data_IF_087054354925
#
_entry.id   IF_087054354925
#
_cell.length_a   1.000
_cell.length_b   1.000
_cell.length_c   1.000
_cell.angle_alpha   90.00
_cell.angle_beta   90.00
_cell.angle_gamma   90.00
#
_symmetry.space_group_name_H-M   'P 1'
#
loop_
_entity.id
_entity.type
_entity.pdbx_description
1 polymer ?
#
# COMPACT_ATOMS: atom_id res chain seq x y z
N UNK A 1 -52.55 41.12 54.97
CA UNK A 1 -51.69 40.16 54.92
C UNK A 1 -51.24 39.88 53.49
N UNK A 2 -50.40 40.52 52.84
CA UNK A 2 -49.67 40.58 51.31
C UNK A 2 -48.53 38.77 51.48
N UNK A 3 -48.92 38.30 50.65
CA UNK A 3 -48.49 37.36 50.45
C UNK A 3 -47.18 37.32 49.22
N UNK A 4 -45.94 37.30 49.50
CA UNK A 4 -44.66 37.49 48.37
C UNK A 4 -44.40 36.27 48.12
N UNK A 5 -44.28 36.09 46.72
CA UNK A 5 -43.97 35.05 45.81
C UNK A 5 -42.61 34.96 45.67
N UNK A 6 -42.15 33.55 45.14
CA UNK A 6 -40.94 33.46 44.99
C UNK A 6 -40.37 33.73 43.73
N UNK A 7 -39.11 34.98 44.16
CA UNK A 7 -38.40 35.11 42.64
C UNK A 7 -37.30 34.09 41.90
N UNK A 8 -38.09 33.72 40.77
CA UNK A 8 -37.54 33.19 39.72
C UNK A 8 -36.29 33.69 39.28
N UNK A 9 -35.49 32.79 39.54
CA UNK A 9 -33.84 33.24 39.20
C UNK A 9 -33.34 33.40 38.19
N UNK A 10 -33.58 34.32 36.84
CA UNK A 10 -33.54 34.32 35.70
C UNK A 10 -31.93 32.96 35.56
N UNK A 11 -32.19 31.89 34.59
CA UNK A 11 -31.46 31.23 34.02
C UNK A 11 -30.36 32.21 33.11
N UNK A 12 -28.73 32.61 33.95
CA UNK A 12 -27.84 32.64 33.14
C UNK A 12 -27.24 32.14 31.86
N UNK A 13 -27.93 32.78 30.84
CA UNK A 13 -27.46 31.95 29.28
C UNK A 13 -25.61 31.52 29.30
N UNK A 14 -25.55 30.25 29.21
CA UNK A 14 -24.38 29.94 28.76
C UNK A 14 -23.60 31.07 28.06
N UNK A 15 -22.58 31.53 28.50
CA UNK A 15 -21.16 32.53 27.33
C UNK A 15 -21.13 31.60 26.28
N UNK A 16 -21.14 31.67 25.37
CA UNK A 16 -20.49 31.60 24.41
C UNK A 16 -19.07 31.62 24.62
N UNK A 17 -18.46 30.52 24.58
CA UNK A 17 -16.99 30.35 25.30
C UNK A 17 -16.28 30.70 24.25
N UNK A 18 -15.84 32.02 24.14
CA UNK A 18 -14.92 32.67 22.97
C UNK A 18 -13.62 30.56 22.39
N UNK A 19 -13.83 30.06 21.66
CA UNK A 19 -13.03 29.11 20.97
C UNK A 19 -12.00 30.67 20.46
N UNK A 20 -10.98 30.23 20.93
CA UNK A 20 -9.54 30.95 20.85
C UNK A 20 -9.43 31.13 19.36
N UNK A 21 -9.26 32.33 18.33
CA UNK A 21 -8.73 32.38 17.07
C UNK A 21 -7.40 31.94 17.06
N UNK A 22 -6.33 30.72 18.01
CA UNK A 22 -5.71 30.58 17.57
C UNK A 22 -5.77 28.53 17.00
N UNK A 23 -6.94 27.74 17.06
CA UNK A 23 -7.31 26.83 16.07
C UNK A 23 -7.78 27.39 15.32
N UNK A 24 -8.14 28.27 14.57
CA UNK A 24 -8.13 28.60 12.90
C UNK A 24 -6.96 29.63 12.10
N UNK A 25 -5.68 29.48 12.82
CA UNK A 25 -5.22 30.16 12.69
C UNK A 25 -3.83 28.81 12.43
N UNK A 26 -3.85 28.12 13.26
CA UNK A 26 -3.03 26.86 13.00
C UNK A 26 -3.65 26.48 11.75
N UNK A 27 -5.24 25.89 12.27
CA UNK A 27 -5.41 25.06 10.76
C UNK A 27 -5.25 25.88 9.60
N UNK A 28 -5.46 26.97 9.11
CA UNK A 28 -4.41 28.12 8.09
C UNK A 28 -3.29 27.78 7.35
N UNK A 29 -2.32 27.67 8.71
CA UNK A 29 -0.86 27.44 8.47
C UNK A 29 -0.60 26.39 7.72
N UNK A 30 -1.58 25.23 8.58
CA UNK A 30 -1.54 23.83 7.49
C UNK A 30 -1.54 23.86 6.86
N UNK A 31 -2.84 24.63 6.37
CA UNK A 31 -3.37 24.56 4.86
C UNK A 31 -2.00 24.85 4.11
N UNK A 32 -1.62 26.14 4.44
CA UNK A 32 -0.74 27.04 3.84
C UNK A 32 0.88 26.11 3.72
N UNK A 33 1.45 25.46 4.50
CA UNK A 33 2.19 24.45 4.30
C UNK A 33 2.49 23.28 3.99
N UNK A 34 1.21 22.85 3.65
CA UNK A 34 0.06 21.69 2.93
C UNK A 34 1.04 22.21 1.40
N UNK A 35 0.13 23.28 0.63
CA UNK A 35 -0.02 23.98 -0.37
C UNK A 35 1.65 24.20 -0.69
N UNK A 36 2.24 25.17 -0.03
CA UNK A 36 3.69 25.11 -0.64
C UNK A 36 4.38 23.41 -0.94
N UNK A 37 4.21 22.51 0.21
CA UNK A 37 4.94 21.38 0.27
C UNK A 37 4.04 20.77 -1.37
N UNK A 38 3.08 20.64 -1.51
CA UNK A 38 2.69 19.93 -3.19
C UNK A 38 3.16 20.95 -3.93
N UNK A 39 3.27 21.96 -4.08
CA UNK A 39 3.83 22.72 -5.13
C UNK A 39 5.63 22.19 -5.35
N UNK A 40 6.03 22.27 -3.73
CA UNK A 40 7.59 21.78 -4.03
C UNK A 40 7.48 20.52 -4.86
N UNK A 41 6.66 19.47 -4.36
CA UNK A 41 6.58 17.75 -4.80
C UNK A 41 6.60 17.86 -6.27
N UNK A 42 4.84 18.74 -6.98
CA UNK A 42 4.98 18.82 -8.16
C UNK A 42 6.25 19.14 -9.42
N UNK A 43 6.89 20.52 -9.00
CA UNK A 43 8.08 20.84 -9.19
C UNK A 43 9.16 20.00 -9.29
N UNK A 44 9.40 19.25 -8.09
CA UNK A 44 10.54 18.06 -7.97
C UNK A 44 10.11 16.81 -9.16
N UNK A 45 8.92 16.26 -8.54
CA UNK A 45 7.99 15.23 -9.85
C UNK A 45 8.12 15.57 -11.36
N UNK A 46 7.90 17.02 -11.40
CA UNK A 46 7.73 17.38 -12.75
C UNK A 46 8.88 18.11 -13.84
N UNK A 47 9.37 18.40 -13.05
CA UNK A 47 10.61 19.43 -13.12
C UNK A 47 12.07 19.07 -13.35
N UNK A 48 12.41 17.83 -13.06
CA UNK A 48 13.90 17.65 -12.59
C UNK A 48 13.98 16.05 -13.29
N UNK A 49 12.66 15.40 -13.39
CA UNK A 49 13.17 14.03 -13.75
C UNK A 49 12.69 13.99 -15.43
N UNK A 50 13.54 13.82 -16.47
CA UNK A 50 13.33 14.08 -17.97
C UNK A 50 13.47 12.67 -18.48
N UNK A 51 13.31 11.20 -18.05
CA UNK A 51 13.30 10.37 -18.37
C UNK A 51 13.08 9.38 -17.49
N UNK A 52 11.81 8.17 -17.46
CA UNK A 52 11.74 7.45 -16.82
C UNK A 52 11.13 5.76 -18.20
N UNK A 53 11.95 5.10 -17.55
CA UNK A 53 12.27 3.95 -18.14
C UNK A 53 11.32 3.19 -17.97
N UNK A 54 10.15 2.67 -17.20
CA UNK A 54 9.60 1.80 -17.24
C UNK A 54 8.47 2.35 -18.23
N UNK A 55 7.63 3.82 -18.25
CA UNK A 55 6.72 4.59 -19.12
C UNK A 55 7.29 4.02 -20.55
N UNK A 56 8.33 4.08 -20.84
CA UNK A 56 9.04 4.23 -22.29
C UNK A 56 8.73 2.73 -22.35
N UNK A 57 8.98 1.49 -21.65
CA UNK A 57 8.26 -0.02 -21.68
C UNK A 57 7.22 0.10 -22.20
N UNK A 58 6.32 0.61 -21.14
CA UNK A 58 5.02 0.56 -21.46
C UNK A 58 4.39 1.02 -22.57
N UNK A 59 4.85 2.09 -23.26
CA UNK A 59 4.71 3.19 -24.30
C UNK A 59 5.17 1.94 -25.62
N UNK A 60 6.23 1.37 -25.73
CA UNK A 60 7.16 0.19 -26.20
C UNK A 60 6.09 -1.50 -26.57
N UNK A 61 5.38 -1.49 -25.46
CA UNK A 61 4.71 -2.60 -25.67
C UNK A 61 3.18 -2.36 -26.05
N UNK A 62 2.84 -1.24 -25.74
CA UNK A 62 1.78 -0.74 -26.46
C UNK A 62 1.82 -0.18 -28.18
N UNK A 63 2.92 -0.23 -28.41
CA UNK A 63 2.96 0.17 -29.90
C UNK A 63 3.70 -1.21 -30.56
N UNK A 64 4.13 -1.82 -30.13
CA UNK A 64 4.40 -3.44 -30.49
C UNK A 64 2.74 -3.98 -30.80
N UNK A 65 1.88 -3.86 -29.51
CA UNK A 65 0.37 -4.29 -29.56
C UNK A 65 -0.30 -3.82 -31.13
N UNK A 66 0.06 -2.21 -31.01
CA UNK A 66 -0.25 -1.87 -32.41
C UNK A 66 -0.46 -1.91 -33.41
N UNK A 67 1.29 -2.31 -33.74
CA UNK A 67 1.89 -2.67 -34.75
C UNK A 67 1.77 -4.07 -35.31
N UNK A 68 1.04 -5.00 -34.37
CA UNK A 68 0.79 -6.40 -34.58
C UNK A 68 2.41 -7.02 -34.10
N UNK A 69 2.79 -6.66 -33.40
CA UNK A 69 4.66 -6.76 -33.64
C UNK A 69 4.39 -7.93 -31.95
N UNK A 70 5.35 -9.14 -32.36
CA UNK A 70 4.89 -9.89 -30.84
C UNK A 70 5.76 -9.27 -29.73
N UNK A 71 5.22 -9.74 -28.40
CA UNK A 71 5.52 -9.21 -27.14
C UNK A 71 6.18 -9.81 -26.50
N UNK A 72 6.34 -11.26 -26.63
CA UNK A 72 7.32 -12.46 -25.84
C UNK A 72 8.14 -12.94 -27.04
N UNK A 73 7.59 -13.47 -27.95
CA UNK A 73 8.17 -14.50 -29.08
C UNK A 73 9.48 -14.05 -29.31
N UNK A 74 10.32 -15.39 -29.55
CA UNK A 74 12.02 -15.21 -29.63
C UNK A 74 12.57 -14.19 -28.82
N UNK A 75 12.35 -13.97 -27.48
CA UNK A 75 12.83 -13.45 -26.80
C UNK A 75 12.58 -11.95 -27.38
N UNK A 76 11.48 -11.32 -27.55
CA UNK A 76 11.39 -9.80 -27.92
C UNK A 76 12.04 -8.86 -26.95
N UNK A 77 12.77 -7.69 -27.39
CA UNK A 77 13.50 -6.82 -26.72
C UNK A 77 13.13 -5.72 -27.62
N UNK A 78 12.93 -5.11 -26.70
CA UNK A 78 12.53 -3.31 -27.00
C UNK A 78 14.19 -2.27 -26.38
N UNK A 79 14.29 -1.54 -27.12
CA UNK A 79 15.20 -0.58 -27.49
C UNK A 79 14.50 0.41 -26.62
N UNK A 80 14.71 0.85 -25.54
CA UNK A 80 14.23 1.80 -24.61
C UNK A 80 15.01 3.13 -25.58
N UNK A 81 14.76 4.57 -24.94
CA UNK A 81 15.07 5.92 -25.15
C UNK A 81 16.57 6.01 -24.73
N UNK A 82 16.99 5.19 -23.87
CA UNK A 82 18.15 5.39 -23.00
C UNK A 82 19.24 3.98 -23.61
N UNK A 83 18.76 3.46 -24.55
CA UNK A 83 19.75 2.75 -24.77
C UNK A 83 19.96 1.64 -24.75
N UNK A 84 19.06 1.19 -23.50
CA UNK A 84 19.08 -0.80 -22.87
C UNK A 84 17.82 -0.99 -23.63
N UNK A 85 17.90 -2.52 -23.85
CA UNK A 85 17.02 -3.44 -24.57
C UNK A 85 16.67 -3.85 -23.23
N UNK A 86 15.02 -4.02 -23.20
CA UNK A 86 13.97 -4.37 -22.03
C UNK A 86 13.18 -5.18 -23.06
N UNK A 87 13.09 -6.09 -21.91
CA UNK A 87 11.59 -6.79 -22.32
C UNK A 87 10.28 -6.39 -21.61
N UNK A 88 9.34 -6.80 -22.36
CA UNK A 88 8.02 -6.22 -21.51
C UNK A 88 7.31 -7.54 -21.10
N UNK A 89 7.04 -7.82 -19.81
CA UNK A 89 7.14 -8.36 -18.44
C UNK A 89 5.58 -8.80 -18.24
N UNK A 90 5.00 -7.79 -18.94
CA UNK A 90 3.27 -7.65 -18.61
C UNK A 90 2.54 -8.07 -18.90
N UNK A 91 1.13 -8.86 -18.69
CA UNK A 91 0.40 -9.81 -19.42
C UNK A 91 -0.15 -8.48 -20.45
N UNK A 92 -0.58 -9.82 -21.74
CA UNK A 92 -0.80 -9.06 -22.84
C UNK A 92 -1.59 -7.70 -22.57
N UNK A 93 -3.08 -7.80 -21.64
CA UNK A 93 -3.79 -7.06 -20.97
C UNK A 93 -3.31 -5.89 -21.02
N UNK A 94 -2.25 -6.03 -20.24
CA UNK A 94 -1.59 -4.40 -20.34
C UNK A 94 -1.24 -3.85 -21.16
N UNK A 95 -0.75 -4.57 -22.14
CA UNK A 95 0.12 -3.77 -23.46
C UNK A 95 -1.20 -2.72 -24.25
N UNK A 96 -2.35 -3.16 -23.92
CA UNK A 96 -3.60 -3.14 -24.58
C UNK A 96 -3.97 -1.82 -23.98
N UNK A 97 -3.68 -1.79 -22.45
CA UNK A 97 -4.39 -0.85 -21.62
C UNK A 97 -3.12 0.30 -21.54
N UNK A 98 -2.05 0.02 -22.33
CA UNK A 98 -1.26 1.01 -21.97
C UNK A 98 -0.84 1.68 -24.12
N UNK A 99 -1.37 0.90 -24.97
CA UNK A 99 -1.74 1.39 -25.97
C UNK A 99 -2.01 2.86 -26.49
N UNK A 100 -2.86 3.82 -25.71
CA UNK A 100 -2.72 4.99 -25.40
C UNK A 100 -1.70 5.83 -25.31
N UNK A 101 -0.61 5.67 -24.24
CA UNK A 101 0.47 6.09 -24.09
C UNK A 101 1.41 6.02 -25.21
N UNK A 102 1.65 4.52 -25.95
CA UNK A 102 2.40 4.76 -26.91
C UNK A 102 1.93 5.67 -28.44
N UNK A 103 0.55 6.80 -28.12
CA UNK A 103 -0.17 7.39 -29.11
C UNK A 103 0.61 8.54 -28.77
N UNK A 104 1.44 9.11 -27.49
CA UNK A 104 1.86 10.22 -27.06
C UNK A 104 3.25 10.71 -27.02
N UNK A 105 3.77 11.90 -27.03
CA UNK A 105 5.23 12.03 -27.11
C UNK A 105 5.62 11.49 -25.18
N UNK A 106 6.61 10.81 -25.29
CA UNK A 106 7.12 10.26 -23.89
C UNK A 106 7.49 11.16 -22.72
N UNK A 107 7.46 12.69 -23.00
CA UNK A 107 7.47 13.47 -22.10
C UNK A 107 5.86 14.10 -21.39
N UNK A 108 4.81 13.87 -22.71
CA UNK A 108 3.66 13.62 -22.32
C UNK A 108 3.12 12.83 -21.71
N UNK A 109 3.66 11.26 -21.67
CA UNK A 109 3.02 10.34 -21.36
C UNK A 109 3.66 10.14 -19.84
N UNK A 110 4.99 10.57 -19.68
CA UNK A 110 5.72 10.60 -18.04
C UNK A 110 4.95 11.99 -17.23
N UNK A 111 4.42 12.71 -18.00
CA UNK A 111 3.85 13.52 -16.76
C UNK A 111 2.51 13.16 -16.73
N UNK A 112 1.75 12.11 -17.96
CA UNK A 112 0.17 11.92 -17.81
C UNK A 112 0.63 10.59 -16.03
N UNK A 113 1.37 9.84 -16.81
CA UNK A 113 1.31 8.91 -15.41
C UNK A 113 1.93 9.44 -13.98
N UNK A 114 2.80 10.31 -13.91
CA UNK A 114 3.48 11.32 -12.58
C UNK A 114 1.87 11.68 -12.22
N UNK A 115 1.19 12.28 -12.85
CA UNK A 115 0.15 13.36 -12.07
C UNK A 115 -0.75 12.43 -11.65
N UNK A 116 -1.33 10.90 -13.02
CA UNK A 116 -1.95 10.00 -12.73
C UNK A 116 -2.04 9.15 -10.80
N UNK A 117 -0.32 9.28 -10.52
CA UNK A 117 0.24 8.18 -9.72
C UNK A 117 0.39 9.42 -8.37
N UNK A 118 0.11 10.68 -8.69
CA UNK A 118 0.08 11.88 -7.24
C UNK A 118 -1.27 11.51 -6.91
N UNK A 119 -2.04 12.12 -7.78
CA UNK A 119 -3.86 11.93 -7.41
C UNK A 119 -4.09 10.95 -7.12
N UNK A 120 -3.80 9.48 -7.40
CA UNK A 120 -3.93 8.12 -7.00
C UNK A 120 -3.53 8.09 -5.46
N UNK A 121 -2.55 8.43 -5.20
CA UNK A 121 -1.90 8.19 -3.85
C UNK A 121 -2.76 9.57 -2.69
N UNK A 122 -2.91 10.47 -3.43
CA UNK A 122 -3.65 11.21 -2.40
C UNK A 122 -5.16 10.56 -1.73
N UNK A 123 -5.80 10.10 -3.34
CA UNK A 123 -7.05 9.11 -3.02
C UNK A 123 -7.00 7.98 -2.65
N UNK A 124 -5.76 7.14 -2.44
CA UNK A 124 -5.57 6.09 -1.35
C UNK A 124 -5.85 6.13 -0.41
N UNK A 125 -4.60 7.54 -0.06
CA UNK A 125 -4.84 7.91 1.61
C UNK A 125 -6.01 8.52 2.23
N UNK A 126 -6.98 9.33 1.38
CA UNK A 126 -8.43 9.76 1.65
C UNK A 126 -8.98 8.07 1.80
N UNK A 127 -9.04 7.22 1.24
CA UNK A 127 -9.83 6.14 1.35
C UNK A 127 -9.36 5.69 2.76
N UNK A 128 -8.13 5.42 3.25
CA UNK A 128 -7.54 4.34 4.19
C UNK A 128 -7.97 5.70 5.19
N UNK A 129 -7.93 6.88 5.90
CA UNK A 129 -7.63 7.69 6.47
C UNK A 129 -9.27 7.73 6.75
N UNK A 130 -10.31 7.39 6.04
CA UNK A 130 -11.78 7.67 6.12
C UNK A 130 -12.26 6.27 6.32
N UNK A 131 -11.72 4.90 6.60
CA UNK A 131 -11.70 3.75 6.86
C UNK A 131 -11.10 3.66 7.97
N UNK A 132 -10.60 4.63 8.18
CA UNK A 132 -9.73 4.71 9.69
C UNK A 132 -10.51 5.22 10.46
N UNK A 133 -11.37 6.08 10.08
CA UNK A 133 -12.07 7.35 11.19
C UNK A 133 -11.22 8.17 11.69
N UNK A 134 -10.24 8.95 10.86
CA UNK A 134 -9.63 10.05 10.78
C UNK A 134 -10.41 11.12 11.09
N UNK A 135 -10.09 12.20 11.88
CA UNK A 135 -10.83 13.35 11.77
C UNK A 135 -12.17 13.27 11.62
N UNK A 136 -12.77 12.79 12.34
CA UNK A 136 -14.60 12.41 11.91
C UNK A 136 -15.00 13.81 12.19
N UNK A 137 -15.37 14.61 13.44
CA UNK A 137 -15.88 15.51 13.71
C UNK A 137 -14.29 16.58 14.32
N UNK A 138 -14.55 17.73 13.92
CA UNK A 138 -13.98 18.79 14.15
C UNK A 138 -14.92 20.18 15.02
N UNK A 139 -13.99 20.60 16.50
CA UNK A 139 -14.36 21.72 16.68
C UNK A 139 -13.57 23.02 16.43
N UNK A 140 -13.10 22.83 15.48
CA UNK A 140 -11.92 23.56 15.00
C UNK A 140 -11.84 24.21 13.94
N UNK A 141 -12.82 23.78 12.75
CA UNK A 141 -12.91 24.08 11.16
C UNK A 141 -14.54 23.78 11.46
N UNK A 142 -14.89 24.64 10.19
CA UNK A 142 -16.33 24.46 9.61
C UNK A 142 -16.42 23.49 8.75
N UNK A 143 -15.20 23.28 8.12
CA UNK A 143 -15.02 22.15 7.13
C UNK A 143 -15.52 20.66 7.00
N UNK A 144 -15.99 19.99 6.12
CA UNK A 144 -16.42 18.54 5.91
C UNK A 144 -15.46 18.16 6.29
N UNK A 145 -15.43 16.77 6.77
CA UNK A 145 -14.48 15.52 7.34
C UNK A 145 -13.75 15.31 5.66
N UNK A 146 -14.71 15.04 5.13
CA UNK A 146 -13.55 14.09 3.56
C UNK A 146 -12.48 15.34 3.45
N UNK A 147 -13.14 16.63 2.97
CA UNK A 147 -11.83 18.05 2.76
C UNK A 147 -10.72 17.83 3.86
N UNK A 148 -10.92 18.17 5.11
CA UNK A 148 -10.11 17.50 6.29
C UNK A 148 -8.88 16.68 5.71
N UNK A 149 -9.62 15.34 5.58
CA UNK A 149 -8.78 13.89 5.15
C UNK A 149 -8.26 14.37 3.99
N UNK A 150 -8.76 15.36 2.73
CA UNK A 150 -7.83 15.78 2.09
C UNK A 150 -6.38 16.28 2.20
N UNK A 151 -6.74 17.77 3.31
CA UNK A 151 -5.67 18.79 3.09
C UNK A 151 -4.35 17.92 3.89
N UNK A 152 -4.95 16.42 5.01
CA UNK A 152 -3.97 15.60 5.19
C UNK A 152 -3.32 14.52 4.99
N UNK A 153 -3.77 14.06 3.80
CA UNK A 153 -3.47 13.07 2.91
C UNK A 153 -2.57 13.77 1.77
N UNK A 154 -3.15 15.34 1.87
CA UNK A 154 -1.63 15.79 0.89
C UNK A 154 -1.04 16.37 1.59
N UNK A 155 -0.39 16.36 2.68
CA UNK A 155 0.32 16.68 3.27
C UNK A 155 1.49 15.70 4.13
N UNK A 156 0.65 14.38 4.26
CA UNK A 156 1.64 13.09 4.15
C UNK A 156 2.20 12.68 2.75
N UNK A 157 0.98 12.58 1.37
CA UNK A 157 1.77 12.32 0.25
C UNK A 157 3.15 13.31 -0.11
N UNK A 158 2.88 14.82 -0.39
CA UNK A 158 3.75 15.40 -0.62
C UNK A 158 5.14 15.26 -0.24
N UNK A 159 5.37 14.95 0.93
CA UNK A 159 6.72 14.63 1.45
C UNK A 159 6.97 13.10 0.96
N UNK A 160 6.44 12.08 1.46
CA UNK A 160 6.74 10.70 0.93
C UNK A 160 6.81 10.74 -0.11
N UNK A 161 6.24 11.38 -1.62
CA UNK A 161 6.88 11.58 -2.72
C UNK A 161 7.89 12.24 -3.01
N UNK A 162 8.87 12.44 -2.47
CA UNK A 162 9.78 12.76 -2.11
C UNK A 162 11.28 12.26 -1.91
N UNK A 163 10.40 11.92 -0.30
CA UNK A 163 11.42 11.72 0.25
C UNK A 163 11.32 10.02 0.36
N UNK A 164 10.50 9.32 0.68
CA UNK A 164 10.28 7.75 0.71
C UNK A 164 10.75 7.16 -0.73
N UNK A 165 11.99 6.45 -0.23
CA UNK A 165 12.82 6.01 -1.40
C UNK A 165 11.51 4.96 -2.38
N UNK A 166 10.78 4.61 -1.76
CA UNK A 166 9.84 3.17 -2.66
C UNK A 166 8.76 3.73 -3.13
N UNK A 167 7.95 4.96 -3.06
CA UNK A 167 7.72 6.46 -3.56
C UNK A 167 8.04 7.07 -4.60
N UNK A 168 9.00 7.51 -4.23
CA UNK A 168 10.19 8.04 -4.98
C UNK A 168 10.58 7.50 -6.04
N UNK A 169 10.98 6.08 -5.68
CA UNK A 169 11.87 5.66 -7.06
C UNK A 169 10.59 4.85 -8.48
N UNK A 170 8.80 4.90 -7.29
CA UNK A 170 8.06 4.31 -7.92
C UNK A 170 8.03 5.68 -9.38
N UNK A 171 8.10 6.95 -8.46
CA UNK A 171 7.17 8.15 -9.38
C UNK A 171 8.89 8.36 -10.92
N UNK A 172 10.32 8.04 -9.88
CA UNK A 172 11.55 7.92 -10.96
C UNK A 172 11.14 7.17 -12.04
N UNK A 173 11.02 5.61 -12.16
CA UNK A 173 10.37 4.82 -13.05
C UNK A 173 9.33 4.97 -13.76
N UNK A 174 8.11 5.72 -13.42
CA UNK A 174 7.20 5.67 -13.62
C UNK A 174 6.13 4.82 -14.12
N UNK A 175 6.33 4.03 -12.61
CA UNK A 175 5.86 3.13 -12.06
C UNK A 175 3.90 2.56 -12.47
N UNK A 176 3.73 1.65 -12.75
CA UNK A 176 2.35 1.41 -13.13
C UNK A 176 1.57 1.22 -11.16
N UNK A 177 2.82 0.95 -9.89
CA UNK A 177 2.43 -0.21 -8.70
C UNK A 177 1.26 0.89 -8.10
N UNK A 178 1.18 1.84 -8.09
CA UNK A 178 0.10 2.77 -7.56
C UNK A 178 -1.25 2.65 -8.23
N UNK A 179 -1.70 2.71 -9.40
CA UNK A 179 -2.37 2.27 -9.92
C UNK A 179 -3.16 1.20 -9.29
N UNK A 180 -2.11 0.06 -9.47
CA UNK A 180 -1.97 -1.47 -8.83
C UNK A 180 -2.94 -0.95 -7.07
N UNK A 181 -2.35 -0.84 -6.73
CA UNK A 181 -2.22 -0.89 -5.34
C UNK A 181 -4.22 -0.04 -5.22
N UNK A 182 -3.83 1.12 -5.89
CA UNK A 182 -5.21 2.01 -5.72
C UNK A 182 -6.47 1.36 -6.11
N UNK A 183 -6.40 0.23 -7.01
CA UNK A 183 -7.58 -0.61 -7.24
C UNK A 183 -7.66 -1.82 -6.24
N UNK A 184 -6.58 -1.71 -5.68
CA UNK A 184 -6.85 -3.23 -4.54
C UNK A 184 -7.20 -2.40 -3.07
N UNK A 185 -6.96 -0.86 -3.08
CA UNK A 185 -7.58 -0.18 -1.88
C UNK A 185 -8.77 0.18 -2.08
N UNK A 186 -9.21 0.37 -3.16
CA UNK A 186 -10.27 0.84 -3.53
C UNK A 186 -11.20 -0.19 -3.14
N UNK A 187 -11.71 -1.15 -3.20
CA UNK A 187 -11.93 -2.64 -3.31
C UNK A 187 -12.09 -3.30 -1.91
N UNK A 188 -10.97 -3.47 -1.30
CA UNK A 188 -10.90 -3.79 -0.12
C UNK A 188 -10.89 -3.38 1.20
N UNK A 189 -10.68 -1.78 0.95
CA UNK A 189 -10.65 -0.92 2.48
C UNK A 189 -11.97 -0.44 2.58
N UNK A 190 -13.20 0.02 1.90
CA UNK A 190 -14.17 0.82 1.91
C UNK A 190 -15.03 -0.12 2.98
N UNK A 191 -15.93 0.32 3.46
CA UNK A 191 -17.16 -0.33 4.37
C UNK A 191 -17.74 -1.17 2.65
N UNK A 192 -18.41 -0.24 2.27
CA UNK A 192 -19.23 -0.55 0.94
C UNK A 192 -18.86 0.31 -0.37
N UNK A 193 -18.91 -0.56 -1.62
CA UNK A 193 -18.15 -0.04 -2.75
C UNK A 193 -19.47 0.61 -3.47
N UNK A 194 -19.74 1.71 -3.98
CA UNK A 194 -20.81 1.66 -5.77
C UNK A 194 -20.60 0.63 -6.83
N UNK A 195 -19.84 -0.77 -7.28
CA UNK A 195 -19.61 -1.77 -7.82
C UNK A 195 -19.38 -3.01 -6.72
N UNK A 196 -20.11 -3.94 -7.90
CA UNK A 196 -19.36 -5.48 -7.51
C UNK A 196 -17.79 -5.59 -6.55
N UNK A 197 -17.98 -5.68 -5.38
CA UNK A 197 -16.30 -5.90 -4.26
C UNK A 197 -16.02 -7.05 -5.29
N UNK A 198 -14.47 -6.87 -5.88
CA UNK A 198 -13.54 -7.54 -6.51
C UNK A 198 -13.59 -7.39 -7.57
N UNK A 199 -14.15 -7.15 -8.38
CA UNK A 199 -14.19 -6.23 -9.62
C UNK A 199 -12.61 -5.52 -9.94
N UNK A 200 -12.53 -4.52 -8.74
CA UNK A 200 -11.35 -4.04 -9.39
C UNK A 200 -9.91 -5.03 -9.03
N UNK A 201 -9.65 -5.88 -8.42
CA UNK A 201 -9.08 -6.23 -7.51
C UNK A 201 -8.49 -7.35 -8.94
N UNK A 202 -9.77 -7.91 -9.51
CA UNK A 202 -9.60 -8.67 -10.59
C UNK A 202 -8.78 -8.55 -11.88
N UNK A 203 -9.49 -6.94 -11.74
CA UNK A 203 -8.78 -6.12 -13.10
C UNK A 203 -7.07 -6.06 -12.90
N UNK A 204 -7.05 -5.29 -11.58
CA UNK A 204 -5.33 -5.54 -10.98
C UNK A 204 -4.61 -6.79 -11.39
N UNK A 205 -5.23 -8.09 -11.15
CA UNK A 205 -4.45 -9.46 -11.21
C UNK A 205 -4.14 -9.23 -12.45
N UNK A 206 -5.77 -8.71 -13.61
CA UNK A 206 -4.98 -9.28 -15.32
C UNK A 206 -3.92 -8.24 -16.00
N UNK A 207 -3.89 -6.85 -15.49
CA UNK A 207 -3.17 -6.02 -15.82
C UNK A 207 -1.89 -6.47 -15.30
N UNK A 208 -1.36 -7.11 -13.72
CA UNK A 208 -0.30 -7.38 -13.82
C UNK A 208 -0.35 -8.85 -12.34
N UNK A 209 0.15 -9.77 -12.59
CA UNK A 209 0.01 -10.83 -11.25
C UNK A 209 -0.21 -10.56 -10.23
N UNK A 210 0.92 -10.05 -9.93
CA UNK A 210 1.56 -9.23 -8.37
C UNK A 210 -0.08 -9.35 -7.37
N UNK A 211 -1.38 -8.63 -7.98
CA UNK A 211 -2.34 -8.26 -6.79
C UNK A 211 -2.68 -9.70 -6.42
N UNK A 212 -2.61 -10.46 -7.05
CA UNK A 212 -3.27 -12.05 -7.11
C UNK A 212 -2.69 -12.77 -5.18
N UNK A 213 -2.03 -12.17 -4.87
CA UNK A 213 -1.70 -12.38 -3.73
C UNK A 213 -3.20 -11.74 -2.25
N UNK A 214 -3.61 -10.75 -2.56
CA UNK A 214 -4.49 -10.57 -1.87
C UNK A 214 -6.00 -11.10 -2.22
N UNK A 215 -6.36 -12.17 -3.01
CA UNK A 215 -7.52 -13.09 -2.51
C UNK A 215 -6.94 -14.11 -1.45
N UNK A 216 -6.07 -14.03 -0.88
CA UNK A 216 -5.67 -14.87 0.94
C UNK A 216 -6.46 -13.37 1.59
N UNK A 217 -6.50 -12.28 1.36
CA UNK A 217 -7.55 -11.53 2.52
C UNK A 217 -8.72 -11.80 2.66
N UNK A 218 -9.32 -12.38 1.24
CA UNK A 218 -10.78 -12.46 1.10
C UNK A 218 -11.10 -14.39 1.81
N UNK A 219 -9.86 -14.74 1.56
CA UNK A 219 -10.15 -16.31 2.00
C UNK A 219 -9.83 -15.89 3.63
N UNK A 220 -9.05 -15.31 4.22
CA UNK A 220 -8.93 -15.33 5.88
C UNK A 220 -10.02 -14.87 6.06
N UNK A 221 -10.95 -13.28 5.37
CA UNK A 221 -11.95 -13.50 5.54
C UNK A 221 -13.40 -13.95 5.44
N UNK A 222 -13.22 -15.13 4.79
CA UNK A 222 -14.38 -15.80 4.73
C UNK A 222 -14.86 -15.47 3.68
N UNK A 223 -14.56 -14.42 2.68
CA UNK A 223 -15.80 -13.49 1.71
C UNK A 223 -15.62 -14.09 0.73
N UNK A 224 -16.07 -15.29 0.69
CA UNK A 224 -16.51 -16.84 -0.53
C UNK A 224 -16.80 -15.39 -1.91
N UNK A 225 -17.95 -14.64 -1.78
CA UNK A 225 -18.80 -14.31 -2.81
C UNK A 225 -17.48 -13.03 -3.47
N UNK A 226 -16.77 -12.15 -2.47
CA UNK A 226 -16.00 -11.61 -3.34
C UNK A 226 -15.02 -11.72 -4.54
N UNK A 227 -14.34 -13.05 -3.10
CA UNK A 227 -13.00 -14.06 -3.68
C UNK A 227 -13.55 -14.37 -5.22
N UNK A 228 -14.99 -15.09 -5.10
CA UNK A 228 -15.40 -15.70 -6.72
C UNK A 228 -15.28 -14.19 -7.39
N UNK A 229 -16.05 -13.16 -6.89
CA UNK A 229 -16.18 -12.04 -7.98
C UNK A 229 -14.68 -11.28 -8.55
N UNK A 230 -13.84 -11.91 -7.92
CA UNK A 230 -12.26 -11.60 -8.15
C UNK A 230 -11.95 -12.16 -9.05
N UNK A 231 -12.27 -13.66 -9.34
CA UNK A 231 -11.22 -14.76 -9.80
C UNK A 231 -12.75 -14.55 -11.28
N UNK A 232 -13.46 -14.47 -11.43
CA UNK A 232 -14.34 -14.28 -12.55
C UNK A 232 -14.30 -12.77 -13.45
N UNK A 233 -13.42 -11.77 -12.68
CA UNK A 233 -13.59 -10.24 -13.31
C UNK A 233 -12.02 -10.81 -13.48
N UNK A 234 -11.09 -11.26 -12.96
CA UNK A 234 -9.59 -11.75 -13.13
C UNK A 234 -9.30 -12.46 -14.71
N UNK A 235 -10.56 -13.77 -15.01
CA UNK A 235 -10.57 -14.24 -16.40
C UNK A 235 -11.05 -13.21 -17.07
N UNK A 236 -12.31 -12.48 -16.80
CA UNK A 236 -13.06 -12.14 -17.65
C UNK A 236 -12.36 -11.04 -17.89
N UNK A 237 -10.96 -9.91 -17.55
CA UNK A 237 -9.98 -9.13 -18.38
C UNK A 237 -9.16 -9.66 -18.98
N UNK A 238 -8.42 -11.02 -18.53
CA UNK A 238 -7.66 -11.98 -19.44
C UNK A 238 -7.98 -12.32 -19.93
N UNK A 239 -9.58 -12.69 -20.36
CA UNK A 239 -10.20 -13.04 -22.04
C UNK A 239 -10.07 -11.91 -22.68
N UNK A 240 -10.26 -10.35 -22.73
CA UNK A 240 -10.10 -9.68 -23.43
C UNK A 240 -8.83 -9.72 -24.05
N UNK A 241 -7.90 -9.86 -23.27
CA UNK A 241 -6.10 -9.91 -23.30
C UNK A 241 -6.21 -10.90 -24.66
N UNK A 242 -6.78 -12.30 -24.30
CA UNK A 242 -6.96 -13.04 -25.14
C UNK A 242 -7.41 -12.64 -26.97
N UNK A 243 -8.79 -11.65 -27.14
CA UNK A 243 -9.07 -11.44 -27.58
C UNK A 243 -9.19 -10.66 -28.72
N UNK A 244 -8.39 -9.88 -28.12
CA UNK A 244 -6.96 -8.64 -28.76
C UNK A 244 -6.10 -9.12 -28.82
N UNK A 245 -4.96 -9.57 -28.72
CA UNK A 245 -3.63 -9.94 -28.64
C UNK A 245 -3.89 -12.01 -28.42
N UNK A 246 -4.22 -12.77 -29.15
CA UNK A 246 -4.33 -14.10 -29.16
C UNK A 246 -3.06 -14.84 -28.73
N UNK A 247 -2.19 -14.56 -29.63
CA UNK A 247 -1.03 -15.33 -29.95
C UNK A 247 -0.01 -14.97 -28.64
N UNK A 248 0.04 -13.83 -28.18
CA UNK A 248 0.65 -13.65 -26.75
C UNK A 248 0.47 -13.77 -26.12
N UNK A 249 -0.94 -13.68 -25.74
CA UNK A 249 -1.63 -13.98 -24.75
C UNK A 249 -1.57 -15.70 -24.46
N UNK A 250 -1.75 -16.72 -25.36
CA UNK A 250 -1.05 -18.00 -25.41
C UNK A 250 -0.04 -17.96 -25.11
N UNK A 251 0.97 -17.29 -25.65
CA UNK A 251 2.23 -17.57 -25.24
C UNK A 251 2.63 -16.92 -23.98
N UNK A 252 2.45 -15.95 -23.31
CA UNK A 252 2.31 -15.65 -22.10
C UNK A 252 1.74 -16.40 -20.90
N UNK A 253 0.87 -17.08 -20.97
CA UNK A 253 0.10 -17.92 -19.71
C UNK A 253 1.20 -18.88 -20.23
N UNK A 254 1.50 -19.68 -20.99
CA UNK A 254 1.90 -20.79 -21.51
C UNK A 254 3.46 -20.93 -21.17
N UNK A 255 3.93 -19.96 -21.18
CA UNK A 255 5.32 -19.75 -20.83
C UNK A 255 6.09 -18.84 -20.04
N UNK A 256 5.88 -17.82 -20.60
CA UNK A 256 6.57 -15.92 -20.36
C UNK A 256 6.40 -15.95 -18.94
N UNK A 257 5.35 -16.03 -18.29
CA UNK A 257 5.10 -16.12 -16.91
C UNK A 257 5.36 -16.47 -15.88
N UNK A 258 6.35 -18.02 -16.56
CA UNK A 258 7.23 -18.76 -14.87
C UNK A 258 8.77 -18.50 -15.56
N UNK A 259 9.30 -17.45 -16.37
CA UNK A 259 10.81 -17.26 -16.89
C UNK A 259 10.71 -15.89 -16.07
N UNK A 260 11.05 -15.97 -15.05
CA UNK A 260 11.32 -14.86 -14.08
C UNK A 260 12.57 -14.12 -14.27
N UNK A 261 13.77 -14.62 -15.28
CA UNK A 261 14.95 -13.94 -15.39
C UNK A 261 14.78 -13.16 -16.37
N UNK A 262 13.50 -13.19 -17.04
CA UNK A 262 13.06 -11.96 -18.06
C UNK A 262 12.83 -10.66 -17.21
N UNK A 263 12.38 -10.90 -16.19
CA UNK A 263 12.16 -9.42 -15.25
C UNK A 263 13.38 -8.55 -14.69
N UNK A 264 14.73 -9.29 -14.62
CA UNK A 264 16.02 -8.60 -14.00
C UNK A 264 16.77 -9.59 -13.04
N UNK A 265 17.96 -9.24 -12.66
CA UNK A 265 19.18 -10.39 -11.96
C UNK A 265 18.54 -10.15 -10.81
N UNK A 266 18.42 -11.51 -10.14
CA UNK A 266 17.95 -11.21 -8.57
C UNK A 266 18.68 -10.84 -7.41
N UNK A 267 19.96 -10.70 -7.76
CA UNK A 267 20.89 -10.14 -6.75
C UNK A 267 20.96 -8.76 -6.64
N UNK A 268 20.14 -7.80 -7.43
CA UNK A 268 20.26 -6.45 -7.69
C UNK A 268 20.05 -6.20 -5.99
N UNK A 269 20.26 -4.82 -5.65
CA UNK A 269 20.63 -4.64 -4.37
C UNK A 269 18.78 -4.08 -3.96
N UNK A 270 18.32 -3.43 -5.28
CA UNK A 270 17.16 -2.81 -5.31
C UNK A 270 15.84 -4.22 -5.23
N UNK A 271 16.25 -5.74 -5.40
CA UNK A 271 15.39 -6.64 -4.91
C UNK A 271 15.16 -6.66 -3.57
N UNK A 272 14.38 -6.23 -2.94
CA UNK A 272 13.74 -6.40 -1.92
C UNK A 272 12.88 -7.56 -1.36
N UNK A 273 13.44 -8.70 -1.53
CA UNK A 273 12.79 -9.91 -1.03
C UNK A 273 13.29 -10.94 -0.65
N UNK A 274 12.88 -11.94 0.00
CA UNK A 274 13.78 -13.02 0.41
C UNK A 274 14.42 -14.05 -1.05
N UNK A 275 13.79 -14.11 -2.24
CA UNK A 275 14.52 -14.48 -3.06
C UNK A 275 16.07 -13.60 -3.40
N UNK A 276 15.82 -12.42 -3.32
CA UNK A 276 16.89 -11.84 -3.91
C UNK A 276 18.11 -11.69 -2.61
N UNK A 277 17.22 -11.90 -0.68
CA UNK A 277 18.34 -12.17 -0.15
C UNK A 277 18.74 -13.74 -0.16
N UNK A 278 18.44 -14.57 -0.51
CA UNK A 278 19.46 -15.87 -1.31
C UNK A 278 19.66 -16.05 -1.78
N UNK A 279 19.54 -15.30 -2.76
CA UNK A 279 20.24 -15.03 -4.26
C UNK A 279 21.84 -14.18 -4.14
N UNK A 280 22.13 -13.63 -3.20
CA UNK A 280 22.90 -12.73 -3.01
C UNK A 280 24.54 -13.73 -1.72
N UNK A 281 23.89 -14.68 -1.14
CA UNK A 281 24.15 -15.34 -0.31
C UNK A 281 25.43 -16.69 -1.13
N UNK A 282 25.15 -16.51 -2.37
CA UNK A 282 25.73 -17.18 -3.54
C UNK A 282 25.93 -18.83 -3.47
N UNK A 283 24.89 -19.45 -3.03
CA UNK A 283 23.70 -20.97 -3.13
C UNK A 283 23.84 -21.06 -4.33
N UNK A 284 23.42 -22.28 -4.37
CA UNK A 284 23.66 -22.90 -5.80
C UNK A 284 22.15 -22.97 -5.88
N UNK A 285 21.14 -23.25 -7.25
CA UNK A 285 19.83 -23.03 -7.95
C UNK A 285 19.20 -24.24 -6.79
N UNK A 286 19.37 -25.15 -6.87
CA UNK A 286 18.44 -25.97 -6.27
C UNK A 286 18.41 -25.59 -4.78
N UNK A 287 19.44 -25.18 -3.78
CA UNK A 287 19.44 -24.73 -2.23
C UNK A 287 18.88 -23.32 -2.03
N UNK A 288 18.67 -22.58 -3.14
CA UNK A 288 17.62 -21.12 -3.07
C UNK A 288 16.57 -21.69 -2.85
N UNK A 289 16.27 -22.19 -4.25
CA UNK A 289 14.73 -22.69 -4.33
C UNK A 289 14.33 -23.26 -2.85
N UNK A 290 14.82 -24.06 -2.73
CA UNK A 290 14.35 -24.90 -1.10
C UNK A 290 14.16 -23.94 -0.16
N UNK A 291 15.14 -23.34 -0.18
CA UNK A 291 15.51 -22.36 0.97
C UNK A 291 14.17 -21.36 1.11
N UNK A 292 13.56 -20.59 -0.12
CA UNK A 292 12.85 -19.47 -0.82
C UNK A 292 11.30 -20.20 -0.92
N UNK A 293 11.51 -21.53 -0.66
CA UNK A 293 10.29 -22.34 -0.64
C UNK A 293 9.71 -22.70 0.92
N UNK A 294 10.53 -22.79 1.45
CA UNK A 294 10.31 -22.97 3.15
C UNK A 294 9.89 -21.57 3.66
N UNK A 295 10.72 -20.18 3.03
CA UNK A 295 10.67 -19.32 3.87
C UNK A 295 9.32 -18.87 3.70
N UNK A 296 8.88 -19.02 2.25
CA UNK A 296 7.48 -18.46 2.03
C UNK A 296 6.54 -19.04 2.80
N UNK A 297 6.84 -20.50 3.10
CA UNK A 297 5.30 -21.11 4.03
C UNK A 297 5.70 -20.64 5.21
N UNK A 298 6.41 -20.27 6.03
CA UNK A 298 6.91 -19.85 7.56
C UNK A 298 6.60 -18.81 7.39
N UNK A 299 6.42 -17.60 5.97
CA UNK A 299 6.18 -16.62 5.89
C UNK A 299 4.52 -16.33 5.89
N UNK A 300 3.78 -17.01 4.89
CA UNK A 300 2.48 -17.31 5.35
C UNK A 300 1.52 -17.69 6.46
N UNK A 301 2.79 -18.79 7.11
CA UNK A 301 2.02 -19.34 8.49
C UNK A 301 1.93 -18.14 9.61
N UNK A 302 3.45 -17.49 9.68
CA UNK A 302 3.23 -16.29 10.63
C UNK A 302 2.13 -15.01 10.12
N UNK A 303 2.00 -14.74 8.41
CA UNK A 303 0.98 -14.26 8.02
C UNK A 303 -0.40 -14.37 8.14
N UNK A 304 -1.36 -15.76 8.38
CA UNK A 304 -2.17 -16.15 8.28
C UNK A 304 -2.25 -15.99 10.21
N UNK A 305 -1.38 -16.36 11.16
CA UNK A 305 -1.48 -16.10 12.36
C UNK A 305 -2.07 -14.52 12.57
N UNK A 306 -1.12 -13.71 12.62
CA UNK A 306 -1.01 -12.11 12.67
C UNK A 306 -2.44 -12.08 12.08
N UNK A 307 -2.79 -12.32 10.93
CA UNK A 307 -3.97 -11.81 9.86
C UNK A 307 -5.45 -11.99 10.95
N UNK A 308 -5.33 -13.80 11.09
CA UNK A 308 -6.47 -14.54 11.84
C UNK A 308 -6.25 -13.53 13.53
N UNK A 309 -5.73 -13.64 14.22
CA UNK A 309 -5.67 -12.71 15.49
C UNK A 309 -5.93 -11.23 15.45
N UNK A 310 -5.51 -10.63 14.16
CA UNK A 310 -6.37 -9.22 14.11
C UNK A 310 -8.05 -8.91 13.88
N UNK A 311 -8.56 -9.97 13.03
CA UNK A 311 -9.94 -9.93 12.55
C UNK A 311 -10.52 -10.58 13.59
N UNK A 312 -9.84 -11.17 14.18
CA UNK A 312 -10.67 -12.16 15.65
C UNK A 312 -11.15 -10.93 16.79
N UNK A 313 -9.57 -10.25 17.25
CA UNK A 313 -10.21 -9.14 17.74
C UNK A 313 -10.90 -8.10 17.48
N UNK A 314 -11.33 -7.38 15.90
CA UNK A 314 -11.74 -7.03 15.38
C UNK A 314 -13.29 -7.25 15.76
N UNK A 315 -13.97 -8.80 15.75
CA UNK A 315 -15.15 -9.10 15.94
C UNK A 315 -16.10 -9.14 17.14
N UNK A 316 -14.46 -9.10 18.25
CA UNK A 316 -14.92 -9.11 19.64
C UNK A 316 -15.63 -7.76 20.26
N UNK A 317 -14.65 -6.83 19.45
CA UNK A 317 -15.28 -5.30 20.14
C UNK A 317 -16.41 -4.83 19.37
N UNK A 318 -17.10 -4.15 20.59
CA UNK A 318 -18.42 -3.51 20.40
C UNK A 318 -18.21 -2.90 19.36
N UNK A 319 -19.67 -2.63 18.58
CA UNK A 319 -19.92 -1.81 17.26
C UNK A 319 -19.52 -0.12 17.15
N UNK A 320 -18.42 0.18 17.77
CA UNK A 320 -18.56 1.81 17.90
C UNK A 320 -17.10 1.71 17.66
N UNK A 321 -17.21 2.45 16.44
CA UNK A 321 -15.79 3.55 16.27
C UNK A 321 -14.60 3.13 14.81
N UNK A 322 -13.88 1.86 14.89
CA UNK A 322 -12.98 2.00 13.98
C UNK A 322 -12.69 0.54 14.08
N UNK A 323 -13.55 -0.20 12.89
CA UNK A 323 -12.72 -1.49 12.66
C UNK A 323 -11.79 -1.68 12.16
N UNK A 324 -10.62 -1.35 12.52
CA UNK A 324 -9.24 -1.36 12.35
C UNK A 324 -8.41 -2.76 12.03
N UNK A 325 -8.95 -3.33 11.99
CA UNK A 325 -8.58 -5.11 12.23
C UNK A 325 -8.62 -5.45 10.42
N UNK A 326 -9.58 -5.47 9.92
CA UNK A 326 -9.77 -5.51 8.49
C UNK A 326 -8.60 -4.66 7.73
N UNK A 327 -8.52 -3.79 8.04
CA UNK A 327 -6.97 -2.38 6.91
C UNK A 327 -5.92 -3.53 8.06
N UNK A 328 -5.41 -3.39 8.49
CA UNK A 328 -4.76 -3.63 9.48
C UNK A 328 -4.22 -5.64 8.54
N UNK A 329 -5.30 -6.26 8.77
CA UNK A 329 -4.73 -7.96 8.00
C UNK A 329 -4.55 -7.80 6.37
N UNK A 330 -5.51 -6.56 5.52
CA UNK A 330 -4.89 -6.25 4.50
C UNK A 330 -3.29 -5.64 4.36
N UNK A 331 -2.91 -5.27 5.14
CA UNK A 331 -1.62 -4.56 5.45
C UNK A 331 -0.70 -5.79 5.56
N UNK A 332 -1.14 -6.70 6.39
CA UNK A 332 -0.47 -7.82 6.90
C UNK A 332 0.07 -8.83 4.87
N UNK A 333 -1.54 -8.66 4.82
CA UNK A 333 -1.17 -9.35 3.10
C UNK A 333 -0.32 -8.99 2.01
N UNK A 334 -0.48 -7.71 1.89
CA UNK A 334 0.71 -6.66 1.51
C UNK A 334 1.97 -6.79 1.46
N UNK A 335 2.67 -6.63 3.35
CA UNK A 335 3.52 -7.23 3.48
C UNK A 335 3.97 -8.68 3.19
N UNK A 336 3.28 -9.57 3.26
CA UNK A 336 3.22 -10.90 2.69
C UNK A 336 3.72 -11.01 1.01
N UNK A 337 3.12 -10.79 0.30
CA UNK A 337 3.71 -10.49 -0.95
C UNK A 337 4.80 -9.68 -1.52
N UNK A 338 5.25 -8.79 -0.70
CA UNK A 338 6.29 -7.86 -1.42
C UNK A 338 7.42 -8.82 -0.92
N UNK A 339 7.42 -9.73 0.34
CA UNK A 339 8.51 -10.38 0.53
C UNK A 339 8.76 -11.35 -0.08
N UNK A 340 7.88 -12.93 -0.18
CA UNK A 340 7.79 -13.62 -1.09
C UNK A 340 8.00 -13.83 -2.56
N UNK A 341 7.11 -12.82 -3.26
CA UNK A 341 7.42 -12.57 -4.40
C UNK A 341 8.61 -13.10 -4.87
N UNK A 342 9.06 -13.88 -5.99
CA UNK A 342 10.33 -13.53 -6.97
C UNK A 342 11.16 -12.59 -6.84
N UNK A 343 10.22 -11.10 -7.24
CA UNK A 343 10.82 -10.06 -8.08
C UNK A 343 9.61 -9.32 -7.19
N UNK A 344 10.59 -8.49 -5.92
CA UNK A 344 9.90 -7.00 -5.48
C UNK A 344 11.08 -5.60 -5.60
N UNK A 345 11.30 -5.38 -6.63
CA UNK A 345 11.85 -3.92 -7.08
C UNK A 345 11.83 -3.26 -5.43
N UNK A 346 12.58 -2.11 -5.44
CA UNK A 346 12.20 -1.57 -4.17
C UNK A 346 10.72 -0.39 -4.53
N UNK A 347 10.53 -0.13 -5.95
CA UNK A 347 9.35 0.50 -6.59
C UNK A 347 8.22 0.10 -6.48
N UNK A 348 8.54 -1.41 -5.92
CA UNK A 348 6.85 -2.41 -5.86
C UNK A 348 6.71 -1.83 -4.35
N UNK A 349 7.39 -1.79 -3.16
CA UNK A 349 6.87 -1.27 -1.67
C UNK A 349 6.02 0.10 -1.73
N UNK A 350 5.44 0.43 -2.67
CA UNK A 350 4.38 1.42 -2.54
C UNK A 350 3.69 1.44 -1.46
N UNK A 351 3.35 0.20 -1.23
CA UNK A 351 2.80 -0.58 0.35
C UNK A 351 3.38 0.41 1.41
N UNK A 352 4.25 0.44 1.09
CA UNK A 352 4.78 0.85 2.75
C UNK A 352 4.10 2.19 3.42
N UNK A 353 3.70 3.24 2.56
CA UNK A 353 2.99 4.03 2.48
C UNK A 353 1.51 4.21 3.10
N UNK A 354 0.58 3.43 2.97
CA UNK A 354 -0.07 2.80 3.82
C UNK A 354 0.03 1.66 4.91
N UNK A 355 1.10 0.98 4.99
CA UNK A 355 1.46 0.49 6.10
C UNK A 355 1.79 1.71 7.25
N UNK A 356 2.86 2.17 6.50
CA UNK A 356 3.10 3.38 7.86
C UNK A 356 1.92 4.52 8.70
N UNK A 357 0.62 4.69 7.61
CA UNK A 357 -0.46 5.75 7.94
C UNK A 357 -1.39 4.34 8.63
N UNK A 358 -1.44 3.23 8.91
CA UNK A 358 -2.32 2.13 9.14
C UNK A 358 -1.54 2.01 10.57
N UNK A 359 -0.14 1.24 10.82
CA UNK A 359 0.22 1.17 11.69
C UNK A 359 0.52 2.12 12.94
N UNK A 360 0.41 3.57 12.27
CA UNK A 360 0.65 4.75 13.11
C UNK A 360 -0.68 4.95 13.68
N UNK A 361 -2.01 5.20 12.73
CA UNK A 361 -2.94 5.42 13.48
C UNK A 361 -3.77 4.27 15.01
N UNK A 362 -2.91 3.09 14.28
CA UNK A 362 -3.67 1.64 15.10
C UNK A 362 -2.51 2.01 16.92
N UNK A 363 -1.33 1.92 16.44
CA UNK A 363 0.03 2.53 17.49
C UNK A 363 -0.54 3.89 18.25
N UNK A 364 -0.92 4.78 17.58
CA UNK A 364 -1.69 6.01 19.22
C UNK A 364 -2.58 5.42 19.71
N UNK A 365 -3.78 4.84 18.56
CA UNK A 365 -4.96 5.04 19.59
C UNK A 365 -5.15 3.51 20.20
N UNK A 366 -4.34 2.57 20.59
CA UNK A 366 -3.91 1.28 20.94
C UNK A 366 -2.53 1.64 22.29
N UNK A 367 -1.89 2.87 22.19
CA UNK A 367 -0.81 2.86 22.96
C UNK A 367 0.43 2.00 22.63
N UNK A 368 -0.07 1.21 21.57
CA UNK A 368 1.08 0.06 21.56
C UNK A 368 2.99 0.82 20.66
N UNK A 369 3.71 0.47 22.00
CA UNK A 369 4.71 1.62 21.80
C UNK A 369 5.64 0.77 20.84
N UNK A 370 5.46 -0.40 20.59
CA UNK A 370 6.52 -1.30 19.62
C UNK A 370 5.57 -1.21 18.29
N UNK A 371 4.73 -1.49 18.07
CA UNK A 371 3.98 -0.87 17.06
C UNK A 371 4.49 0.51 16.30
N UNK A 372 4.62 1.35 17.36
CA UNK A 372 5.48 3.10 16.72
C UNK A 372 6.77 2.87 16.43
N UNK A 373 7.11 2.04 17.19
CA UNK A 373 8.69 2.03 17.20
C UNK A 373 8.90 1.43 15.99
N UNK A 374 8.35 0.25 15.17
CA UNK A 374 8.92 -0.26 14.33
C UNK A 374 8.50 0.54 12.97
N UNK A 375 6.51 1.33 13.05
CA UNK A 375 6.97 2.16 12.25
C UNK A 375 7.68 3.12 11.76
N UNK A 376 8.12 3.70 13.11
CA UNK A 376 9.10 4.92 12.65
C UNK A 376 10.20 4.82 12.44
N UNK A 377 10.85 3.19 13.08
CA UNK A 377 12.09 2.42 12.17
C UNK A 377 12.47 2.77 10.70
N UNK A 378 10.55 1.83 10.08
CA UNK A 378 10.07 2.07 8.51
C UNK A 378 10.37 2.99 8.12
N UNK A 379 9.52 4.27 7.93
CA UNK A 379 9.69 5.71 7.59
C UNK A 379 11.11 6.02 7.73
N UNK A 380 11.70 5.62 8.85
CA UNK A 380 13.81 6.14 8.98
C UNK A 380 14.69 5.21 7.93
N UNK A 381 14.32 3.74 7.84
CA UNK A 381 15.10 2.90 6.85
C UNK A 381 14.67 3.42 5.05
N UNK A 382 13.24 4.14 4.89
CA UNK A 382 13.09 4.60 3.87
C UNK A 382 13.61 5.72 3.21
N UNK A 383 13.54 6.58 4.31
CA UNK A 383 14.07 7.88 4.06
C UNK A 383 15.87 8.36 3.98
N UNK A 384 16.12 7.18 4.56
CA UNK A 384 17.85 6.75 4.71
C UNK A 384 18.22 6.58 3.66
N UNK A 385 17.61 4.81 3.13
CA UNK A 385 17.99 3.86 1.23
C UNK A 385 18.88 3.46 1.76
N UNK A 386 18.72 2.56 2.92
CA UNK A 386 19.90 1.73 3.19
C UNK A 386 20.48 0.42 1.91
N UNK A 387 19.02 0.50 0.92
CA UNK A 387 19.78 -0.56 -0.16
C UNK A 387 21.12 -0.12 -0.81
N UNK A 388 21.54 1.54 -0.88
CA UNK A 388 22.58 2.09 -1.30
C UNK A 388 23.99 1.25 -0.60
N UNK A 389 23.93 0.58 0.66
CA UNK A 389 25.14 0.22 1.49
C UNK A 389 25.77 -1.08 0.88
N UNK A 390 25.01 -1.51 -0.18
CA UNK A 390 25.38 -2.80 -1.71
C UNK A 390 25.71 -2.18 -2.62
N UNK A 391 26.76 -2.36 -3.52
CA UNK A 391 27.10 -1.57 -4.76
C UNK A 391 26.25 -2.65 -6.04
N UNK A 392 25.37 -1.53 -6.79
CA UNK A 392 25.49 -2.04 -7.99
C UNK A 392 26.08 -3.11 -8.92
N UNK A 393 25.47 -4.12 -9.22
CA UNK A 393 26.08 -4.70 -10.03
C UNK A 393 27.03 -5.85 -8.97
N UNK A 394 27.47 -5.64 -7.65
CA UNK A 394 28.68 -6.07 -7.08
C UNK A 394 27.82 -6.16 -6.07
N UNK A 395 26.73 -6.66 -5.62
CA UNK A 395 26.29 -6.99 -4.25
C UNK A 395 26.58 -8.57 -3.73
N UNK A 396 26.86 -9.57 -4.29
CA UNK A 396 26.71 -10.14 -3.73
C UNK A 396 28.67 -10.30 -3.30
N UNK A 397 29.50 -9.11 -3.60
CA UNK A 397 30.98 -9.05 -3.18
C UNK A 397 30.45 -8.13 -1.98
N UNK A 398 29.34 -8.00 -1.47
CA UNK A 398 28.88 -6.87 -0.15
C UNK A 398 29.08 -7.58 1.08
N UNK A 399 29.77 -7.41 2.01
CA UNK A 399 30.07 -8.28 3.44
C UNK A 399 28.49 -8.39 3.46
N UNK A 400 28.09 -9.57 5.09
CA UNK A 400 27.03 -10.11 5.13
C UNK A 400 26.41 -8.93 5.86
N UNK A 401 26.69 -7.95 6.98
CA UNK A 401 26.05 -7.03 7.46
C UNK A 401 25.44 -6.12 6.30
N UNK A 402 26.17 -5.32 5.29
CA UNK A 402 25.87 -5.14 4.02
C UNK A 402 24.49 -5.27 3.38
N UNK A 403 24.35 -6.59 3.11
CA UNK A 403 23.20 -7.31 2.48
C UNK A 403 22.59 -7.53 3.81
N UNK A 404 22.85 -7.45 5.35
CA UNK A 404 21.21 -8.00 6.00
C UNK A 404 20.84 -5.92 6.10
N UNK A 405 21.88 -4.89 6.44
CA UNK A 405 21.06 -3.85 6.34
C UNK A 405 20.67 -3.58 5.38
N UNK A 406 21.43 -3.23 4.03
CA UNK A 406 20.99 -3.08 2.67
C UNK A 406 19.28 -3.99 2.42
N UNK A 407 18.80 -5.05 2.95
CA UNK A 407 17.86 -6.04 2.92
C UNK A 407 16.60 -5.12 3.55
N UNK A 408 16.73 -4.29 4.62
CA UNK A 408 16.07 -3.93 5.51
C UNK A 408 14.82 -3.98 5.48
N UNK A 409 14.15 -3.61 4.19
CA UNK A 409 12.53 -3.72 4.10
C UNK A 409 12.21 -5.13 4.03
N UNK A 410 12.69 -6.11 3.63
CA UNK A 410 12.66 -7.49 3.95
C UNK A 410 12.32 -7.36 5.75
N UNK A 411 12.82 -7.27 6.45
CA UNK A 411 12.87 -6.95 7.87
C UNK A 411 11.79 -6.46 9.07
N UNK A 412 11.53 -5.50 7.89
CA UNK A 412 10.73 -4.49 8.80
C UNK A 412 9.53 -4.81 8.13
N UNK A 413 9.08 -5.77 6.92
CA UNK A 413 8.12 -6.39 6.99
C UNK A 413 7.21 -7.45 7.48
N UNK A 414 8.64 -8.65 8.30
CA UNK A 414 8.29 -9.46 8.72
C UNK A 414 8.01 -9.02 10.13
N UNK A 415 8.54 -7.43 10.69
CA UNK A 415 8.45 -7.15 12.01
C UNK A 415 7.14 -6.39 12.22
N UNK A 416 6.48 -5.51 10.80
CA UNK A 416 5.02 -5.32 10.74
C UNK A 416 4.31 -6.41 11.08
N UNK A 417 4.60 -7.70 10.23
CA UNK A 417 3.40 -8.44 9.86
C UNK A 417 2.88 -9.22 12.11
N UNK A 418 4.15 -9.25 12.23
CA UNK A 418 4.32 -10.16 13.59
C UNK A 418 4.30 -9.12 14.64
N UNK A 419 4.28 -8.02 14.56
CA UNK A 419 3.99 -6.90 15.67
C UNK A 419 2.71 -6.56 15.72
N UNK A 420 1.98 -6.41 14.24
CA UNK A 420 0.33 -6.47 13.99
C UNK A 420 -0.51 -7.78 15.29
N UNK A 421 0.16 -9.00 14.47
CA UNK A 421 -0.35 -9.92 15.53
C UNK A 421 -0.17 -9.73 16.75
N UNK A 422 0.67 -9.12 17.50
CA UNK A 422 0.80 -9.45 18.93
C UNK A 422 0.08 -8.17 19.55
N UNK A 423 -0.24 -6.80 18.50
CA UNK A 423 -1.82 -6.10 19.45
C UNK A 423 -2.63 -6.30 19.59
N UNK A 424 -2.95 -7.54 19.03
CA UNK A 424 -4.32 -7.76 19.24
C UNK A 424 -4.13 -8.38 20.62
N UNK A 425 -3.52 -9.18 21.21
CA UNK A 425 -3.37 -9.73 22.53
C UNK A 425 -3.48 -8.68 23.82
N UNK A 426 -3.33 -7.71 24.04
CA UNK A 426 -2.90 -6.47 25.25
C UNK A 426 -4.45 -5.95 25.46
N UNK A 427 -5.59 -6.28 24.71
CA UNK A 427 -7.19 -6.12 24.87
C UNK A 427 -7.65 -7.35 26.47
N UNK A 428 -7.17 -8.63 26.35
CA UNK A 428 -7.75 -9.35 27.72
C UNK A 428 -7.54 -9.21 29.01
N UNK A 429 -6.26 -8.37 29.16
CA UNK A 429 -5.30 -7.86 31.03
C UNK A 429 -5.92 -7.38 31.41
N UNK A 430 -6.74 -6.25 30.47
CA UNK A 430 -6.94 -4.96 31.52
C UNK A 430 -8.64 -4.40 31.80
N UNK A 431 -9.20 -5.76 31.98
CA UNK A 431 -10.42 -5.58 32.48
C UNK A 431 -10.17 -6.05 33.96
N UNK A 432 -10.66 -5.09 35.15
CA UNK A 432 -10.22 -4.79 36.61
C UNK A 432 -11.76 -5.81 36.87
N UNK A 433 -10.75 -6.69 37.50
CA UNK A 433 -12.24 -7.24 38.46
C UNK A 433 -13.35 -6.62 38.85
N UNK A 434 -14.39 -6.71 38.59
CA UNK A 434 -15.70 -5.81 39.55
C UNK A 434 -15.39 -6.89 40.39
N UNK A 435 -15.24 -5.91 41.39
CA UNK A 435 -15.90 -6.28 42.68
C UNK A 435 -17.41 -6.47 42.84
N UNK A 436 -17.39 -8.20 43.14
CA UNK A 436 -18.84 -8.70 43.39
C UNK A 436 -19.01 -8.13 44.48
N UNK A 437 -20.39 -6.94 44.03
CA UNK A 437 -20.76 -6.66 45.45
C UNK A 437 -21.75 -7.53 45.87
N UNK A 438 -21.97 -8.12 47.45
CA UNK A 438 -22.24 -8.95 47.91
C UNK A 438 -23.76 -8.37 48.53
N UNK A 439 -24.64 -8.69 48.19
CA UNK A 439 -26.04 -8.29 48.42
C UNK A 439 -26.11 -8.32 50.06
N UNK A 440 -26.42 -7.19 50.32
CA UNK A 440 -26.83 -6.65 52.00
C UNK A 440 -28.15 -7.40 52.29
N UNK A 441 -27.99 -8.36 53.17
CA UNK A 441 -29.41 -8.94 54.02
C UNK A 441 -30.12 -7.58 54.47
N UNK A 442 -31.59 -8.15 54.46
CA UNK A 442 -32.45 -6.94 54.90
C UNK A 442 -32.72 -7.58 55.89
N UNK A 443 -32.95 -7.22 57.08
CA UNK A 443 -33.22 -7.38 58.28
C UNK A 443 -34.91 -6.61 58.60
N UNK A 444 -35.60 -7.53 58.69
CA UNK A 444 -36.86 -7.14 59.47
C UNK A 444 -37.57 -5.79 59.85
#
# INVERSE_FOLDING_TARGET
MSRLGPRTRGAEKPRPGGAGWWPTVAWRLFQLVTLVALVWACWRLLGHVTYRIDIDVYRMGGRAWLDGRPLYADGAMFETRAGLELPFTYPPLAAIAFAPFALLPLSVASAAITVTTFVLLIASTVIVLTRLDVWPQSSITTEPAWLRRCWLAAAIVAPAAVYLEPIRANFDFGQINVVLMTLVIADCVPRKTPWPRGILLGLAIALKLTPAVFLLYFLLRRDTRTLIVTVAAAVVATLVGFAFAWRDSWEYWTDTVRNTDRIGTATLNTNQNIAGALARLGLGEGERFVLWTLACFAVLGVTIWAARRVLRASGAARPATSDQGPVLALICVAMFGLVVSPVSWSHHWVWALPTVIVCSVVAYRRRHVLLGAVTAAGVALMVWTPITLMPEHHETSASLWRQLVGGSYVWWALAVIVVAGLVSTRQTDSQPAALSASPVPATS
#
